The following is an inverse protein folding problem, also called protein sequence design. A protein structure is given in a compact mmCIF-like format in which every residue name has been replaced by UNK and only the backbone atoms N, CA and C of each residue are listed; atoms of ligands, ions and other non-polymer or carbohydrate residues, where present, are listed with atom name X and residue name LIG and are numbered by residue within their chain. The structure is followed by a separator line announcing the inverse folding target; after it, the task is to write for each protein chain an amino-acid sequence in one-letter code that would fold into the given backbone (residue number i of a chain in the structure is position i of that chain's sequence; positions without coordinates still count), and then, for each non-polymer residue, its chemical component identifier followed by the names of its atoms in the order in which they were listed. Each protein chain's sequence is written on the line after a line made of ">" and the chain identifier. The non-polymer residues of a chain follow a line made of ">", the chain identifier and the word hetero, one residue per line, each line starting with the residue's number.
data_IF_017472879275
#
_entry.id   IF_017472879275
#
_cell.length_a   1.000
_cell.length_b   1.000
_cell.length_c   1.000
_cell.angle_alpha   90.00
_cell.angle_beta   90.00
_cell.angle_gamma   90.00
#
_symmetry.space_group_name_H-M   'P 1'
#
loop_
_entity.id
_entity.type
_entity.pdbx_description
1 polymer ?
#
# COMPACT_ATOMS: atom_id res chain seq x y z
N UNK A 1 -0.73 -15.87 5.79
CA UNK A 1 0.97 -16.17 5.34
C UNK A 1 1.11 -15.34 3.87
N UNK A 2 2.17 -15.62 3.63
CA UNK A 2 2.54 -15.26 2.21
C UNK A 2 2.37 -16.75 1.55
N UNK A 3 1.47 -16.25 -0.18
CA UNK A 3 1.50 -17.69 -0.58
C UNK A 3 2.28 -16.94 -1.93
N UNK A 4 2.29 -18.02 -2.72
CA UNK A 4 2.74 -17.80 -4.36
C UNK A 4 1.72 -17.20 -5.26
N UNK A 5 2.53 -16.26 -6.12
CA UNK A 5 1.71 -15.49 -6.83
C UNK A 5 0.30 -16.43 -7.56
N UNK A 6 1.27 -17.57 -8.07
CA UNK A 6 0.62 -18.41 -8.98
C UNK A 6 -0.70 -19.48 -7.70
N UNK A 7 -0.47 -19.62 -6.94
CA UNK A 7 -1.44 -20.04 -5.72
C UNK A 7 -2.57 -18.98 -5.64
N UNK A 8 -2.33 -17.78 -5.59
CA UNK A 8 -2.93 -16.45 -4.91
C UNK A 8 -4.06 -16.61 -6.08
N UNK A 9 -3.54 -16.46 -7.96
CA UNK A 9 -4.16 -16.57 -8.87
C UNK A 9 -5.24 -17.75 -8.99
N UNK A 10 -5.10 -18.62 -8.52
CA UNK A 10 -6.20 -19.97 -8.12
C UNK A 10 -7.24 -19.86 -7.52
N UNK A 11 -6.68 -19.21 -6.28
CA UNK A 11 -7.39 -18.94 -5.67
C UNK A 11 -8.78 -17.92 -5.18
N UNK A 12 -7.82 -16.58 -5.90
CA UNK A 12 -9.19 -15.93 -6.31
C UNK A 12 -9.94 -15.91 -7.53
N UNK A 13 -9.67 -16.44 -8.98
CA UNK A 13 -10.39 -17.13 -10.13
C UNK A 13 -11.24 -17.71 -9.04
N UNK A 14 -10.78 -18.83 -8.41
CA UNK A 14 -12.05 -19.90 -7.58
C UNK A 14 -13.26 -18.92 -7.18
N UNK A 15 -13.07 -17.55 -5.78
CA UNK A 15 -13.77 -16.95 -4.97
C UNK A 15 -14.47 -16.07 -6.26
N UNK A 16 -13.73 -15.47 -7.38
CA UNK A 16 -14.63 -14.40 -7.77
C UNK A 16 -15.18 -14.78 -8.99
N UNK A 17 -14.76 -15.76 -9.35
CA UNK A 17 -15.79 -16.40 -10.78
C UNK A 17 -16.52 -15.83 -11.09
N UNK A 18 -17.94 -16.12 -10.23
CA UNK A 18 -19.40 -15.46 -10.80
C UNK A 18 -19.89 -14.18 -10.04
N UNK A 19 -18.15 -12.90 -9.79
CA UNK A 19 -18.62 -12.08 -9.21
C UNK A 19 -18.76 -10.74 -10.45
N UNK A 20 -19.57 -9.94 -10.36
CA UNK A 20 -19.32 -8.78 -11.48
C UNK A 20 -18.26 -7.72 -10.86
N UNK A 21 -17.83 -6.89 -12.03
CA UNK A 21 -16.95 -6.18 -12.00
C UNK A 21 -17.17 -5.26 -10.64
N UNK A 22 -18.49 -4.89 -11.24
CA UNK A 22 -19.21 -3.66 -10.45
C UNK A 22 -18.43 -4.32 -8.30
N UNK A 23 -19.34 -5.29 -7.99
CA UNK A 23 -19.24 -6.01 -6.95
C UNK A 23 -18.11 -5.90 -6.84
N UNK A 24 -16.71 -6.13 -7.43
CA UNK A 24 -15.56 -6.07 -7.15
C UNK A 24 -15.01 -4.94 -6.46
N UNK A 25 -15.17 -4.00 -7.61
CA UNK A 25 -14.57 -2.54 -7.75
C UNK A 25 -15.88 -1.49 -6.00
N UNK A 26 -16.64 -2.06 -5.68
CA UNK A 26 -17.46 -1.52 -4.86
C UNK A 26 -18.12 -2.00 -3.91
N UNK A 27 -17.44 -3.62 -3.57
CA UNK A 27 -17.91 -3.89 -2.54
C UNK A 27 -16.57 -4.77 -1.45
N UNK A 28 -16.39 -5.72 -2.74
CA UNK A 28 -15.48 -6.60 -2.47
C UNK A 28 -13.71 -6.12 -2.34
N UNK A 29 -13.27 -5.30 -2.46
CA UNK A 29 -12.33 -4.87 -2.06
C UNK A 29 -12.46 -4.40 -0.57
N UNK A 30 -13.43 -3.65 -0.40
CA UNK A 30 -13.82 -2.83 0.91
C UNK A 30 -14.10 -4.26 2.04
N UNK A 31 -14.26 -5.44 1.63
CA UNK A 31 -14.67 -5.98 2.78
C UNK A 31 -13.54 -5.93 4.03
N UNK A 32 -13.35 -6.60 4.97
CA UNK A 32 -12.60 -6.64 6.64
C UNK A 32 -12.28 -7.73 6.91
N UNK A 33 -11.82 -9.05 6.18
CA UNK A 33 -11.51 -9.89 7.39
C UNK A 33 -10.88 -9.83 8.34
N UNK A 34 -11.42 -10.61 8.75
CA UNK A 34 -10.91 -11.39 10.47
C UNK A 34 -9.04 -11.35 10.37
N UNK A 35 -8.67 -10.72 10.88
CA UNK A 35 -7.26 -10.89 11.42
C UNK A 35 -6.56 -11.52 12.65
N UNK A 36 -6.11 -12.70 12.91
CA UNK A 36 -5.62 -12.89 13.95
C UNK A 36 -4.76 -11.77 14.91
N UNK A 37 -4.47 -11.75 16.03
CA UNK A 37 -3.62 -10.68 16.91
C UNK A 37 -2.74 -11.32 17.39
N UNK A 38 -1.41 -11.06 17.33
CA UNK A 38 -0.23 -11.81 17.12
C UNK A 38 0.55 -10.79 17.88
N UNK A 39 0.56 -10.94 19.05
CA UNK A 39 1.65 -10.10 20.13
C UNK A 39 2.79 -10.85 20.30
N UNK A 40 3.98 -10.15 18.87
CA UNK A 40 5.22 -10.57 19.16
C UNK A 40 6.17 -9.60 18.93
N UNK A 41 6.40 -8.91 19.66
CA UNK A 41 7.71 -7.61 19.14
C UNK A 41 8.58 -8.04 18.22
N UNK A 42 9.09 -8.97 18.28
CA UNK A 42 10.25 -9.29 16.97
C UNK A 42 9.72 -9.16 15.64
N UNK A 43 8.35 -8.83 15.67
CA UNK A 43 7.42 -9.05 14.19
C UNK A 43 6.87 -8.36 13.90
N UNK A 44 7.43 -7.62 12.98
CA UNK A 44 6.44 -6.58 11.70
C UNK A 44 5.99 -7.41 10.70
N UNK A 45 4.35 -6.93 10.87
CA UNK A 45 3.66 -7.80 10.44
C UNK A 45 2.80 -6.97 9.25
N UNK A 46 2.86 -7.53 7.92
CA UNK A 46 2.02 -6.97 6.37
C UNK A 46 1.36 -6.16 7.18
N UNK A 47 1.12 -4.59 7.08
CA UNK A 47 0.10 -3.73 7.13
C UNK A 47 -1.07 -3.82 6.03
N UNK A 48 -1.09 -4.37 5.21
CA UNK A 48 -1.94 -4.53 4.10
C UNK A 48 -2.14 -6.02 3.35
N UNK A 49 -3.21 -6.76 3.03
CA UNK A 49 -3.20 -7.97 1.66
C UNK A 49 -2.65 -6.79 0.38
N UNK A 50 -1.88 -8.10 -0.11
CA UNK A 50 -1.53 -7.18 -1.68
C UNK A 50 -0.44 -8.04 -2.29
N UNK A 51 -0.16 -8.06 -3.67
CA UNK A 51 1.40 -8.14 -3.99
C UNK A 51 2.04 -7.78 -3.57
N UNK A 52 3.41 -8.59 -2.97
CA UNK A 52 4.86 -7.53 -2.88
C UNK A 52 5.45 -8.06 -4.82
N UNK A 53 5.57 -6.31 -4.55
CA UNK A 53 6.55 -6.32 -5.58
C UNK A 53 7.86 -5.40 -6.14
N UNK A 54 8.22 -5.48 -4.96
CA UNK A 54 9.91 -5.15 -4.17
C UNK A 54 10.17 -5.24 -3.07
N UNK A 55 11.10 -5.39 -2.96
CA UNK A 55 12.16 -5.57 -2.14
C UNK A 55 13.31 -5.23 -1.89
N UNK A 56 13.58 -3.51 -1.72
CA UNK A 56 14.63 -2.88 -1.71
C UNK A 56 15.44 -2.13 -0.44
N UNK A 57 17.00 -2.22 -0.61
CA UNK A 57 17.46 -1.57 0.53
C UNK A 57 18.18 -0.22 0.22
N UNK A 58 17.89 0.64 0.21
CA UNK A 58 18.31 2.12 0.18
C UNK A 58 19.10 2.39 1.57
N UNK A 59 20.28 3.05 0.86
CA UNK A 59 21.21 4.07 1.72
C UNK A 59 20.48 5.17 1.72
N UNK A 60 20.47 6.26 1.15
CA UNK A 60 19.86 7.35 0.64
C UNK A 60 18.22 7.57 0.15
N UNK A 61 17.45 8.07 0.74
CA UNK A 61 15.93 8.52 0.07
C UNK A 61 15.99 8.87 -0.88
N UNK A 62 16.77 9.62 -1.89
CA UNK A 62 17.06 9.94 -2.99
C UNK A 62 17.48 8.52 -4.07
N UNK A 63 17.77 7.51 -3.47
CA UNK A 63 17.93 5.99 -3.92
C UNK A 63 16.20 6.10 -4.55
N UNK A 64 16.73 5.51 -6.18
CA UNK A 64 15.14 4.95 -6.59
C UNK A 64 15.15 3.08 -6.25
N UNK A 65 13.69 3.38 -6.05
CA UNK A 65 12.87 2.39 -5.36
C UNK A 65 12.35 1.67 -6.52
N UNK A 66 12.01 -0.02 -6.91
CA UNK A 66 10.59 0.01 -7.54
C UNK A 66 9.41 0.13 -7.39
N UNK A 67 8.73 0.42 -7.70
CA UNK A 67 6.97 0.58 -7.97
C UNK A 67 6.48 -0.35 -9.13
N UNK A 68 4.93 -0.09 -8.70
CA UNK A 68 4.51 -0.56 -10.17
C UNK A 68 4.50 0.14 -11.25
N UNK A 69 5.08 1.45 -10.99
CA UNK A 69 4.89 2.94 -11.66
C UNK A 69 6.67 2.81 -12.64
N UNK A 70 6.93 2.03 -12.45
CA UNK A 70 8.59 2.22 -12.22
C UNK A 70 9.47 2.41 -11.07
N UNK A 71 10.74 3.18 -11.22
CA UNK A 71 11.77 3.80 -10.70
C UNK A 71 11.54 4.94 -9.88
N UNK A 72 11.23 5.24 -8.72
CA UNK A 72 10.86 6.64 -7.69
C UNK A 72 11.86 6.46 -7.25
N UNK A 73 12.18 7.86 -6.47
CA UNK A 73 12.91 8.12 -5.27
C UNK A 73 11.60 8.49 -3.84
N UNK A 74 12.11 7.67 -2.81
CA UNK A 74 11.34 8.23 -1.33
C UNK A 74 11.38 9.30 -1.30
N UNK A 75 12.10 10.57 -1.42
CA UNK A 75 11.98 11.91 -1.47
C UNK A 75 10.75 12.15 -2.25
N UNK A 76 10.61 12.01 -3.53
CA UNK A 76 9.49 12.72 -4.45
C UNK A 76 8.36 12.00 -3.93
N UNK A 77 8.53 10.85 -3.26
CA UNK A 77 7.29 9.72 -3.21
C UNK A 77 6.72 10.95 -1.55
N UNK A 78 7.52 10.73 -1.04
CA UNK A 78 7.26 11.24 0.53
C UNK A 78 7.39 12.79 0.34
N UNK A 79 7.77 13.20 -0.45
CA UNK A 79 7.50 14.75 -0.77
C UNK A 79 8.47 15.60 0.01
N UNK A 80 9.54 14.73 0.74
CA UNK A 80 10.77 15.08 1.43
C UNK A 80 10.58 14.93 3.09
N UNK A 81 9.58 14.28 3.34
CA UNK A 81 8.83 14.10 5.02
C UNK A 81 9.53 13.26 5.88
N UNK A 82 10.58 12.29 4.84
CA UNK A 82 11.16 11.42 5.77
C UNK A 82 12.74 11.75 5.69
N UNK A 83 13.29 11.73 7.02
CA UNK A 83 14.61 12.03 6.71
C UNK A 83 15.63 11.07 5.70
N UNK A 84 16.81 11.55 5.96
CA UNK A 84 17.80 10.82 4.74
C UNK A 84 18.96 9.80 6.04
N UNK A 85 18.47 8.83 5.35
CA UNK A 85 19.38 7.70 5.97
C UNK A 85 18.66 6.21 5.34
N UNK A 86 19.06 4.98 6.37
CA UNK A 86 19.00 3.83 5.48
C UNK A 86 17.45 3.23 5.56
N UNK A 87 17.38 2.63 4.87
CA UNK A 87 15.69 1.69 4.73
C UNK A 87 16.12 0.39 4.05
N UNK A 88 14.65 -0.01 5.04
CA UNK A 88 14.73 -1.55 4.32
C UNK A 88 13.05 -0.83 3.36
N UNK A 89 12.78 -1.29 1.95
CA UNK A 89 11.73 -0.13 1.53
C UNK A 89 11.18 -1.77 1.24
N UNK A 90 9.84 -1.86 1.55
CA UNK A 90 8.68 -3.29 1.10
C UNK A 90 7.73 -2.47 0.26
N UNK A 91 7.85 -2.39 -1.05
CA UNK A 91 6.22 -2.07 -2.25
C UNK A 91 5.48 -3.25 -2.07
N UNK A 92 4.19 -3.09 -1.88
CA UNK A 92 2.79 -3.66 -1.77
C UNK A 92 1.72 -3.39 -2.37
N UNK A 93 1.30 -3.70 -4.35
CA UNK A 93 0.41 -3.37 -4.45
C UNK A 93 -0.77 -4.40 -4.08
N UNK A 94 -1.77 -3.26 -3.50
CA UNK A 94 -2.88 -3.71 -3.61
C UNK A 94 -4.04 -4.05 -4.82
N UNK A 95 -4.53 -5.03 -5.48
CA UNK A 95 -5.70 -5.11 -6.90
C UNK A 95 -6.84 -4.74 -6.03
N UNK A 96 -7.59 -5.06 -6.97
CA UNK A 96 -9.66 -4.56 -6.76
C UNK A 96 -9.49 -6.29 -5.87
N UNK A 97 -9.16 -7.35 -6.66
CA UNK A 97 -9.03 -8.70 -5.57
C UNK A 97 -8.46 -8.49 -4.31
N UNK A 98 -8.34 -7.63 -3.40
CA UNK A 98 -7.62 -7.85 -1.95
C UNK A 98 -8.13 -6.42 -1.49
N UNK A 99 -8.31 -7.10 -0.03
CA UNK A 99 -9.31 -5.86 1.11
C UNK A 99 -8.07 -4.64 0.75
N UNK A 100 -8.85 -3.36 0.89
CA UNK A 100 -8.21 -2.31 0.54
C UNK A 100 -8.51 -1.50 2.32
N UNK A 101 -8.30 -2.27 3.59
CA UNK A 101 -8.16 -1.82 4.63
C UNK A 101 -6.57 -2.37 4.72
N UNK A 102 -5.74 -1.29 5.50
CA UNK A 102 -5.17 -0.58 5.83
C UNK A 102 -4.61 -0.83 7.74
N UNK A 103 -3.45 -1.66 8.05
CA UNK A 103 -3.88 -1.97 9.40
C UNK A 103 -2.28 -1.63 9.98
N UNK A 104 -2.43 -1.63 11.45
CA UNK A 104 -1.21 -0.95 12.22
C UNK A 104 -0.19 -2.45 12.08
N UNK A 105 0.88 -2.36 11.84
CA UNK A 105 1.81 -3.75 11.79
C UNK A 105 2.75 -4.42 12.75
N UNK A 106 2.51 -3.07 13.89
CA UNK A 106 2.71 -3.48 15.15
C UNK A 106 1.67 -2.47 16.16
N UNK A 107 2.02 -2.55 17.67
CA UNK A 107 1.95 -1.82 18.81
C UNK A 107 2.48 -0.65 18.31
N UNK A 108 2.23 0.65 18.69
CA UNK A 108 2.96 1.80 18.21
C UNK A 108 2.30 2.78 18.51
N UNK A 109 2.66 4.28 18.40
CA UNK A 109 2.18 5.91 18.28
C UNK A 109 2.02 5.85 17.17
N UNK A 110 1.01 6.59 16.48
CA UNK A 110 0.41 6.84 14.78
C UNK A 110 0.75 8.21 14.36
N UNK A 111 0.99 8.94 13.69
CA UNK A 111 0.41 10.15 13.17
C UNK A 111 0.66 10.25 11.75
N UNK A 112 -0.31 10.92 11.15
CA UNK A 112 -0.71 10.98 9.74
C UNK A 112 -0.42 12.22 8.89
N UNK A 113 0.12 12.78 7.80
CA UNK A 113 0.84 13.59 6.82
C UNK A 113 -0.03 13.11 5.79
N UNK A 114 -1.28 14.13 5.04
CA UNK A 114 -1.49 13.72 3.69
C UNK A 114 -0.21 15.10 2.73
N UNK A 115 0.12 14.08 2.08
CA UNK A 115 1.05 14.59 0.94
C UNK A 115 0.43 15.67 -0.17
N UNK A 116 1.11 16.53 -0.48
CA UNK A 116 0.48 17.94 -1.57
C UNK A 116 1.83 16.79 -2.87
N UNK A 117 0.87 17.47 -4.43
CA UNK A 117 -0.68 17.35 -4.58
C UNK A 117 -1.49 16.76 -4.70
N UNK A 118 -2.45 16.99 -4.63
CA UNK A 118 -3.96 15.60 -4.58
C UNK A 118 -4.36 15.68 -5.72
N UNK A 119 -4.07 15.17 -6.92
CA UNK A 119 -4.60 14.77 -7.77
C UNK A 119 -5.33 13.46 -7.79
N UNK A 120 -5.94 13.42 -8.69
CA UNK A 120 -6.95 11.86 -9.25
C UNK A 120 -6.69 11.64 -10.34
N UNK A 121 -6.06 11.24 -11.17
CA UNK A 121 -6.68 10.53 -12.75
C UNK A 121 -7.35 9.42 -12.88
N UNK A 122 -8.86 9.68 -13.41
CA UNK A 122 -9.67 9.02 -13.95
C UNK A 122 -9.51 8.19 -14.89
N UNK A 123 -8.53 7.29 -14.71
CA UNK A 123 -8.66 6.02 -15.64
C UNK A 123 -9.10 4.75 -15.08
N UNK A 124 -9.29 4.08 -16.04
CA UNK A 124 -10.15 2.45 -15.82
C UNK A 124 -8.90 1.63 -15.65
N UNK A 125 -8.65 1.24 -14.10
CA UNK A 125 -8.17 0.64 -13.58
C UNK A 125 -7.93 -1.06 -13.90
N UNK A 126 -9.19 -1.75 -14.52
CA UNK A 126 -9.12 -2.64 -14.42
C UNK A 126 -8.51 -3.87 -15.51
N UNK A 127 -8.33 -2.81 -16.89
CA UNK A 127 -7.66 -3.16 -17.72
C UNK A 127 -6.13 -3.16 -17.55
N UNK A 128 -5.60 -2.22 -16.34
CA UNK A 128 -4.25 -2.06 -16.47
C UNK A 128 -3.64 -2.99 -15.19
N UNK A 129 -4.84 -2.99 -14.57
CA UNK A 129 -4.36 -4.35 -12.92
C UNK A 129 -4.84 -5.50 -13.97
N UNK A 130 -4.94 -6.19 -14.60
CA UNK A 130 -5.18 -7.03 -15.30
C UNK A 130 -3.94 -7.53 -16.34
N UNK A 131 -3.00 -6.88 -16.52
CA UNK A 131 -2.23 -6.44 -17.50
C UNK A 131 -0.82 -6.52 -16.10
N UNK A 132 -1.04 -6.03 -15.29
CA UNK A 132 -0.08 -6.31 -14.38
C UNK A 132 -0.18 -8.20 -13.99
N UNK A 133 -2.15 -7.98 -13.35
CA UNK A 133 -1.85 -9.74 -12.60
C UNK A 133 -1.40 -11.26 -14.05
N UNK A 134 -1.86 -10.61 -15.16
CA UNK A 134 -1.16 -11.45 -15.95
C UNK A 134 0.41 -11.22 -16.40
N UNK A 135 1.21 -10.65 -15.85
CA UNK A 135 2.84 -10.49 -16.04
C UNK A 135 3.01 -9.78 -16.80
N UNK A 136 2.38 -9.18 -18.11
CA UNK A 136 2.38 -8.10 -18.74
C UNK A 136 2.81 -6.66 -18.59
N UNK A 137 3.41 -6.05 -17.56
CA UNK A 137 4.00 -5.43 -17.21
C UNK A 137 4.68 -4.44 -17.99
N UNK A 138 5.43 -5.37 -19.05
CA UNK A 138 6.04 -4.50 -20.33
C UNK A 138 5.12 -3.84 -21.42
N UNK A 139 4.30 -4.15 -21.11
CA UNK A 139 2.92 -3.89 -22.16
C UNK A 139 1.90 -2.46 -21.53
N UNK A 140 2.53 -2.38 -20.64
CA UNK A 140 2.00 -0.80 -20.19
C UNK A 140 2.53 0.48 -20.35
N UNK A 141 2.06 1.54 -21.31
CA UNK A 141 2.79 2.53 -21.86
C UNK A 141 2.83 4.09 -20.72
N UNK A 142 4.09 3.81 -20.73
CA UNK A 142 4.15 4.41 -19.11
C UNK A 142 4.31 5.88 -18.98
N UNK A 143 4.04 6.35 -20.33
CA UNK A 143 3.87 7.97 -20.63
C UNK A 143 2.29 8.27 -20.25
N UNK A 144 1.66 7.09 -20.83
CA UNK A 144 0.20 7.36 -20.57
C UNK A 144 -0.35 7.11 -18.61
N UNK A 145 0.87 6.66 -17.79
CA UNK A 145 0.35 6.71 -16.63
C UNK A 145 0.90 7.93 -16.36
N UNK A 146 0.20 8.71 -15.49
CA UNK A 146 0.95 10.08 -15.15
C UNK A 146 1.22 9.62 -13.52
N UNK A 147 2.75 10.72 -12.92
CA UNK A 147 3.31 10.16 -12.26
C UNK A 147 2.57 10.10 -10.53
N UNK A 148 3.10 9.21 -10.13
CA UNK A 148 2.42 9.16 -8.45
C UNK A 148 2.66 10.07 -7.72
N UNK A 149 3.22 11.53 -8.24
CA UNK A 149 3.79 12.93 -7.33
C UNK A 149 2.26 13.05 -7.52
N UNK A 150 1.50 12.91 -8.55
CA UNK A 150 0.39 13.85 -8.57
C UNK A 150 -1.15 12.89 -7.95
N UNK A 151 -0.89 11.53 -7.46
CA UNK A 151 -2.15 10.90 -6.72
C UNK A 151 -1.99 11.44 -4.97
N UNK A 152 -3.12 11.15 -4.52
CA UNK A 152 -3.37 11.49 -2.93
C UNK A 152 -2.55 10.40 -2.66
N UNK A 153 -1.93 11.11 -1.71
CA UNK A 153 -0.65 10.51 -0.86
C UNK A 153 -1.10 10.90 1.06
N UNK A 154 -1.03 9.92 1.84
CA UNK A 154 -0.98 9.64 3.18
C UNK A 154 0.18 9.11 3.62
N UNK A 155 1.05 10.13 4.29
CA UNK A 155 2.50 9.00 5.06
C UNK A 155 2.08 9.00 6.76
N UNK A 156 1.98 7.77 7.11
CA UNK A 156 1.91 7.46 8.46
C UNK A 156 3.55 6.95 9.19
N UNK A 157 4.04 8.25 9.74
CA UNK A 157 4.58 7.75 10.81
C UNK A 157 4.18 7.08 11.92
N UNK A 158 4.82 5.79 12.15
CA UNK A 158 4.68 4.92 13.30
C UNK A 158 5.82 4.73 14.32
N UNK A 159 5.85 5.14 15.11
CA UNK A 159 6.70 4.76 16.31
C UNK A 159 6.49 3.52 17.64
N UNK A 160 7.22 2.45 17.49
CA UNK A 160 6.63 1.68 18.48
C UNK A 160 8.15 1.77 19.92
N UNK A 161 7.62 2.28 20.96
CA UNK A 161 8.43 2.10 22.12
C UNK A 161 8.98 1.15 22.16
N UNK A 162 8.59 -0.11 21.84
CA UNK A 162 9.27 -1.67 22.29
C UNK A 162 10.33 -1.90 21.25
N UNK A 163 10.40 -1.78 20.24
CA UNK A 163 11.16 -1.59 18.63
C UNK A 163 12.04 -0.61 19.00
N UNK A 164 12.32 0.90 19.47
CA UNK A 164 12.80 1.67 19.68
C UNK A 164 12.98 2.38 18.08
N UNK A 165 11.70 2.13 17.04
CA UNK A 165 12.19 2.63 16.11
C UNK A 165 11.06 2.87 14.90
N UNK A 166 11.31 3.97 14.20
CA UNK A 166 10.36 4.59 13.37
C UNK A 166 10.01 3.56 12.02
N UNK A 167 8.56 3.14 11.60
CA UNK A 167 8.05 2.96 10.64
C UNK A 167 7.58 3.53 9.57
N UNK A 168 7.72 3.88 8.21
CA UNK A 168 6.72 4.93 7.53
C UNK A 168 5.89 3.85 6.54
N UNK A 169 4.91 4.53 6.49
CA UNK A 169 3.91 3.68 5.82
C UNK A 169 3.11 4.89 4.73
N UNK A 170 3.17 4.89 3.77
CA UNK A 170 2.91 5.77 2.57
C UNK A 170 1.88 4.35 1.53
N UNK A 171 0.64 5.27 2.22
CA UNK A 171 -0.24 5.01 1.20
C UNK A 171 -0.37 6.01 -0.05
N UNK A 172 -0.80 5.23 -1.26
CA UNK A 172 -0.79 5.82 -2.63
C UNK A 172 -2.02 5.67 -3.17
N UNK A 173 -2.77 6.33 -3.32
CA UNK A 173 -4.31 6.54 -3.91
C UNK A 173 -3.51 6.15 -5.50
N UNK A 174 -4.53 5.44 -6.35
CA UNK A 174 -4.58 5.06 -7.45
C UNK A 174 -5.21 5.61 -8.48
N UNK A 175 -5.37 5.34 -9.46
CA UNK A 175 -6.09 6.47 -10.87
C UNK A 175 -7.81 6.61 -9.99
N UNK A 176 -8.11 5.12 -9.94
CA UNK A 176 -9.93 5.44 -9.69
C UNK A 176 -10.10 5.56 -8.31
N UNK A 177 -8.95 5.98 -7.62
CA UNK A 177 -9.47 6.60 -5.99
C UNK A 177 -9.03 7.59 -5.36
N UNK A 178 -10.58 8.30 -5.59
CA UNK A 178 -11.03 9.45 -4.68
C UNK A 178 -10.16 10.05 -3.47
N UNK A 179 -10.20 9.20 -2.71
CA UNK A 179 -9.67 9.47 -1.34
C UNK A 179 -9.11 8.97 -0.35
N UNK A 180 -8.05 8.59 0.34
CA UNK A 180 -7.65 7.72 1.95
C UNK A 180 -7.83 8.25 2.79
N UNK A 181 -8.75 7.22 3.21
CA UNK A 181 -9.87 7.48 4.55
C UNK A 181 -9.24 7.16 5.83
N UNK A 182 -8.80 7.82 6.92
CA UNK A 182 -8.14 7.74 7.96
C UNK A 182 -9.33 7.12 8.70
N UNK A 183 -9.13 6.00 9.53
CA UNK A 183 -9.75 5.43 10.96
C UNK A 183 -9.39 5.91 12.19
N UNK A 184 -8.76 6.99 12.10
CA UNK A 184 -8.53 7.58 13.45
C UNK A 184 -8.15 9.47 13.40
N UNK A 185 -8.15 9.92 14.10
CA UNK A 185 -8.63 11.50 14.06
C UNK A 185 -7.39 12.23 15.10
N UNK A 186 -6.61 12.81 14.62
CA UNK A 186 -5.49 13.68 15.29
C UNK A 186 -4.17 13.06 14.96
N UNK A 187 -2.96 13.39 16.20
CA UNK A 187 -1.35 12.98 15.81
C UNK A 187 -1.04 12.53 17.05
N UNK A 188 -0.23 11.53 17.22
CA UNK A 188 0.34 10.99 17.88
C UNK A 188 -0.54 9.48 18.90
N UNK A 189 -1.34 9.17 18.19
CA UNK A 189 -2.41 7.98 18.76
C UNK A 189 -1.85 6.92 19.06
N UNK A 190 -1.79 6.05 19.71
CA UNK A 190 -1.99 5.50 20.38
C UNK A 190 -2.25 3.89 19.83
N UNK A 191 -1.81 3.08 18.83
CA UNK A 191 -2.72 1.82 17.91
C UNK A 191 -2.34 0.62 18.93
N UNK A 192 -3.20 -0.30 18.55
CA UNK A 192 -2.80 -1.77 18.80
C UNK A 192 -2.07 -2.52 17.33
N UNK A 193 -1.16 -3.47 17.74
CA UNK A 193 -1.35 -4.12 16.28
C UNK A 193 -3.03 -5.11 15.48
N UNK A 194 -3.22 -4.80 14.33
CA UNK A 194 -4.08 -5.32 13.61
C UNK A 194 -5.36 -4.09 13.99
N UNK A 195 -4.99 -2.88 14.74
CA UNK A 195 -5.99 -1.77 14.40
C UNK A 195 -6.19 -1.22 12.69
N UNK A 196 -7.08 -0.55 12.51
CA UNK A 196 -7.20 -0.29 11.22
C UNK A 196 -6.72 1.00 11.09
N UNK A 197 -5.83 1.57 10.08
CA UNK A 197 -5.33 2.90 9.97
C UNK A 197 -5.97 3.59 8.83
N UNK A 198 -6.28 2.86 8.04
CA UNK A 198 -6.78 3.23 6.20
C UNK A 198 -7.32 2.49 5.48
#
# INVERSE_FOLDING_TARGET
>A
MAEAISQWRKRIKSITRDCTVDYLSSEFCFRDPIRPIKNNSGIIYSPADGIVIDVSKVDSVDQLIYTKMGNVCLSSLCHGMIENGKYTCVSIFLTFYDPHIVRMPFDGVVSRKDLPPYYVLDHPMLDFENTIINGRISEIDRREIGTFAFNQRSLFEIFSPMIGRKLFLLLTADYDIDTIVSFFTGNNRPLKQNQRIG
#
